data_IF_278939823464
#
_entry.id   IF_278939823464
#
_cell.length_a   1.000
_cell.length_b   1.000
_cell.length_c   1.000
_cell.angle_alpha   90.00
_cell.angle_beta   90.00
_cell.angle_gamma   90.00
#
_symmetry.space_group_name_H-M   'P 1'
#
loop_
_entity.id
_entity.type
_entity.pdbx_description
1 polymer ?
#
# COMPACT_ATOMS: atom_id res chain seq x y z
N UNK A 1 4.88 2.64 -23.97
CA UNK A 1 5.51 2.35 -22.67
C UNK A 1 4.27 2.33 -22.02
N UNK A 2 3.58 1.68 -21.02
CA UNK A 2 2.06 2.15 -20.20
C UNK A 2 2.87 3.54 -19.17
N UNK A 3 2.45 4.26 -19.10
CA UNK A 3 2.41 5.48 -18.21
C UNK A 3 2.36 5.51 -16.98
N UNK A 4 3.51 5.93 -15.91
CA UNK A 4 3.17 5.33 -14.54
C UNK A 4 2.39 5.93 -13.99
N UNK A 5 1.85 4.89 -13.42
CA UNK A 5 0.50 5.58 -12.36
C UNK A 5 1.60 5.87 -11.06
N UNK A 6 1.20 7.03 -10.99
CA UNK A 6 1.67 8.00 -9.96
C UNK A 6 0.80 9.48 -9.07
N UNK A 7 0.47 9.05 -7.80
CA UNK A 7 0.06 9.91 -7.32
C UNK A 7 -0.10 10.02 -5.63
N UNK A 8 -0.73 10.53 -4.89
CA UNK A 8 -0.60 10.52 -3.32
C UNK A 8 -2.06 9.81 -3.30
N UNK A 9 -1.77 10.20 -1.44
CA UNK A 9 -2.85 9.92 -0.50
C UNK A 9 -3.65 10.87 0.07
N UNK A 10 -4.55 10.63 -0.54
CA UNK A 10 -6.23 11.70 0.28
C UNK A 10 -6.76 12.13 0.86
N UNK A 11 -6.75 11.23 1.63
CA UNK A 11 -7.38 10.96 3.31
C UNK A 11 -8.76 10.52 2.75
N UNK A 12 -9.76 11.14 4.02
CA UNK A 12 -10.94 10.95 4.19
C UNK A 12 -11.77 12.09 3.79
N UNK A 13 -13.00 12.34 3.14
CA UNK A 13 -13.71 12.93 2.11
C UNK A 13 -14.93 12.74 2.75
N UNK A 14 -15.98 13.81 2.93
CA UNK A 14 -17.72 13.70 3.12
C UNK A 14 -18.12 13.25 2.06
N UNK A 15 -17.94 13.57 0.69
CA UNK A 15 -18.02 13.33 -0.48
C UNK A 15 -16.70 12.87 -1.51
N UNK A 16 -17.14 11.38 -1.53
CA UNK A 16 -16.10 10.69 -2.11
C UNK A 16 -15.32 11.14 -3.63
N UNK A 17 -16.55 12.10 -4.13
CA UNK A 17 -16.81 12.37 -5.70
C UNK A 17 -15.60 13.97 -5.51
N UNK A 18 -15.47 14.57 -4.44
CA UNK A 18 -14.58 15.34 -4.38
C UNK A 18 -13.29 15.00 -5.13
N UNK A 19 -12.82 13.31 -4.44
CA UNK A 19 -11.12 13.24 -4.61
C UNK A 19 -10.66 13.26 -5.93
N UNK A 20 -12.11 12.70 -6.81
CA UNK A 20 -11.17 12.90 -8.10
C UNK A 20 -10.93 14.06 -8.89
N UNK A 21 -11.60 15.11 -8.63
CA UNK A 21 -11.90 16.48 -9.00
C UNK A 21 -10.37 16.93 -8.60
N UNK A 22 -9.72 16.84 -7.15
CA UNK A 22 -8.79 17.20 -6.64
C UNK A 22 -7.36 16.49 -7.06
N UNK A 23 -7.35 15.15 -7.48
CA UNK A 23 -6.42 14.23 -8.05
C UNK A 23 -6.72 15.24 -9.65
N UNK A 24 -7.48 14.96 -10.29
CA UNK A 24 -6.89 15.67 -11.38
C UNK A 24 -6.56 17.07 -11.56
N UNK A 25 -7.06 17.78 -11.16
CA UNK A 25 -6.34 19.18 -10.96
C UNK A 25 -4.69 19.00 -10.33
N UNK A 26 -4.12 17.95 -9.60
CA UNK A 26 -3.13 18.59 -8.99
C UNK A 26 -2.27 17.62 -9.77
N UNK A 27 -2.75 16.94 -11.24
CA UNK A 27 -1.90 16.26 -12.20
C UNK A 27 -1.69 15.01 -11.88
N UNK A 28 -2.16 13.99 -10.86
CA UNK A 28 -2.01 12.72 -10.31
C UNK A 28 -3.10 11.58 -11.67
N UNK A 29 -2.45 10.23 -11.55
CA UNK A 29 -3.60 9.68 -12.58
C UNK A 29 -3.47 8.22 -11.73
N UNK A 30 -3.16 7.86 -10.59
CA UNK A 30 -3.17 7.48 -9.35
C UNK A 30 -3.51 8.03 -8.06
N UNK A 31 -4.63 7.19 -6.96
CA UNK A 31 -4.76 8.06 -6.06
C UNK A 31 -5.04 6.85 -4.71
N UNK A 32 -4.87 7.35 -3.20
CA UNK A 32 -5.21 6.28 -1.96
C UNK A 32 -6.14 7.35 -1.32
N UNK A 33 -7.19 6.82 -0.72
CA UNK A 33 -8.08 7.34 -0.01
C UNK A 33 -8.91 6.18 1.05
N UNK A 34 -9.42 6.93 2.10
CA UNK A 34 -10.09 6.31 3.27
C UNK A 34 -11.63 6.27 2.44
N UNK A 35 -12.20 5.54 2.66
CA UNK A 35 -13.93 5.60 1.93
C UNK A 35 -14.43 5.60 3.66
N UNK A 36 -14.21 6.07 5.00
CA UNK A 36 -14.56 6.38 5.89
C UNK A 36 -13.24 6.93 6.59
N UNK A 37 -13.67 7.35 7.88
CA UNK A 37 -12.86 8.19 8.87
C UNK A 37 -11.91 7.04 9.05
N UNK A 38 -10.66 7.25 9.32
CA UNK A 38 -9.36 5.97 9.57
C UNK A 38 -9.55 5.44 10.71
N UNK A 39 -9.64 6.27 11.50
CA UNK A 39 -9.55 6.23 13.20
C UNK A 39 -10.65 5.09 14.36
N UNK A 40 -11.96 5.13 13.10
CA UNK A 40 -13.10 4.32 13.68
C UNK A 40 -13.68 3.39 13.13
N UNK A 41 -13.97 2.80 13.50
CA UNK A 41 -15.40 1.25 13.34
C UNK A 41 -16.14 2.35 12.72
N UNK A 42 -15.89 2.36 11.15
CA UNK A 42 -17.35 2.91 10.16
C UNK A 42 -18.21 1.97 9.08
N UNK A 43 -19.15 2.11 8.31
CA UNK A 43 -19.25 1.27 7.42
C UNK A 43 -19.32 2.14 6.30
N UNK A 44 -18.62 2.37 4.73
CA UNK A 44 -18.68 2.94 4.31
C UNK A 44 -20.22 2.70 3.31
N UNK A 45 -20.67 1.82 2.91
CA UNK A 45 -21.99 1.22 2.64
C UNK A 45 -23.26 2.02 2.80
N UNK A 46 -22.83 2.38 4.37
CA UNK A 46 -23.90 3.61 4.90
C UNK A 46 -24.05 4.82 4.92
N UNK A 47 -22.82 5.14 4.43
CA UNK A 47 -22.51 6.69 4.25
C UNK A 47 -22.47 7.52 3.04
N UNK A 48 -22.20 6.24 2.03
CA UNK A 48 -21.60 6.60 0.53
C UNK A 48 -22.87 6.41 -0.26
N UNK A 49 -23.89 6.98 -1.06
CA UNK A 49 -24.99 6.80 -1.51
C UNK A 49 -24.34 6.28 -3.00
N UNK A 50 -25.90 5.81 -3.58
CA UNK A 50 -25.67 4.62 -4.65
C UNK A 50 -24.89 6.21 -6.19
N UNK A 51 -25.89 7.22 -5.79
CA UNK A 51 -25.63 8.33 -6.86
C UNK A 51 -23.98 8.71 -6.48
N UNK A 52 -23.69 9.04 -5.79
CA UNK A 52 -22.23 9.58 -5.12
C UNK A 52 -21.01 8.55 -5.57
N UNK A 53 -21.38 7.14 -5.74
CA UNK A 53 -20.64 6.27 -5.85
C UNK A 53 -20.39 6.18 -7.68
N UNK A 54 -21.58 6.33 -8.44
CA UNK A 54 -21.69 5.87 -10.09
C UNK A 54 -21.06 7.40 -10.35
N UNK A 55 -21.29 8.51 -9.44
CA UNK A 55 -20.60 10.09 -10.22
C UNK A 55 -18.95 9.52 -10.43
N UNK A 56 -18.52 8.86 -8.71
CA UNK A 56 -17.08 8.96 -8.36
C UNK A 56 -16.35 7.63 -9.18
N UNK A 57 -17.53 6.53 -9.87
CA UNK A 57 -17.18 5.59 -10.78
C UNK A 57 -16.90 6.30 -12.64
N UNK A 58 -17.93 7.46 -12.69
CA UNK A 58 -17.80 8.35 -13.80
C UNK A 58 -16.48 9.50 -13.97
N UNK A 59 -16.24 9.78 -12.98
CA UNK A 59 -15.12 11.05 -13.07
C UNK A 59 -13.93 10.02 -12.65
N UNK A 60 -13.23 8.86 -12.06
CA UNK A 60 -12.31 8.01 -12.28
C UNK A 60 -12.20 7.90 -13.82
N UNK A 61 -13.28 6.83 -14.39
CA UNK A 61 -13.25 7.11 -16.30
C UNK A 61 -12.76 7.62 -17.05
N UNK A 62 -13.54 9.00 -16.73
CA UNK A 62 -13.51 10.03 -17.46
C UNK A 62 -12.01 10.64 -17.92
N UNK A 63 -11.05 10.76 -16.54
CA UNK A 63 -9.79 11.58 -16.30
C UNK A 63 -8.84 10.40 -16.32
N UNK A 64 -8.92 8.69 -16.94
CA UNK A 64 -8.16 7.70 -17.06
C UNK A 64 -7.79 7.50 -16.09
N UNK A 65 -7.95 7.98 -14.49
CA UNK A 65 -7.41 7.50 -12.84
C UNK A 65 -7.63 6.16 -12.83
N UNK A 66 -6.88 5.94 -11.30
CA UNK A 66 -6.74 4.62 -10.79
C UNK A 66 -7.02 4.83 -9.31
N UNK A 67 -7.07 3.68 -8.78
CA UNK A 67 -7.33 4.11 -7.07
C UNK A 67 -7.03 3.19 -6.38
N UNK A 68 -6.56 3.03 -4.84
CA UNK A 68 -7.08 2.11 -4.17
C UNK A 68 -7.30 2.49 -2.88
N UNK A 69 -8.50 2.00 -2.15
CA UNK A 69 -8.76 2.16 -0.85
C UNK A 69 -7.93 1.91 0.29
N UNK A 70 -7.25 2.94 1.40
CA UNK A 70 -6.74 2.25 3.05
C UNK A 70 -7.88 2.12 3.67
N UNK A 71 -7.22 0.56 4.13
CA UNK A 71 -8.41 0.56 5.34
C UNK A 71 -8.28 1.25 6.34
N UNK A 72 -9.21 1.09 7.60
CA UNK A 72 -9.21 2.11 8.31
C UNK A 72 -7.99 1.56 9.37
N UNK A 73 -7.46 2.44 10.13
CA UNK A 73 -6.53 2.13 11.19
C UNK A 73 -7.06 1.09 12.63
N UNK A 74 -8.20 1.47 12.58
CA UNK A 74 -8.95 0.79 13.71
C UNK A 74 -9.21 -0.91 13.49
N UNK A 75 -8.98 -1.45 11.92
CA UNK A 75 -8.73 -3.06 11.64
C UNK A 75 -7.49 -3.72 12.21
N UNK A 76 -7.70 -4.72 12.59
CA UNK A 76 -6.98 -5.37 13.70
C UNK A 76 -7.24 -6.74 14.03
N UNK A 77 -6.62 -7.85 12.39
CA UNK A 77 -7.11 -9.11 12.44
C UNK A 77 -6.78 -9.96 13.31
N UNK A 78 -5.70 -9.86 14.28
CA UNK A 78 -4.40 -10.40 14.82
C UNK A 78 -5.23 -10.48 16.47
N UNK A 79 -6.58 -9.74 16.53
CA UNK A 79 -6.71 -9.70 18.11
C UNK A 79 -7.56 -11.36 18.21
N UNK A 80 -8.23 -11.77 19.39
CA UNK A 80 -8.12 -13.10 19.90
C UNK A 80 -10.13 -13.26 19.02
N UNK A 81 -9.82 -14.64 18.38
CA UNK A 81 -11.44 -14.86 18.41
C UNK A 81 -12.46 -14.88 19.10
N UNK A 82 -13.62 -13.95 18.19
CA UNK A 82 -14.86 -13.59 18.96
C UNK A 82 -14.88 -12.48 19.73
N UNK A 83 -13.52 -11.69 20.18
CA UNK A 83 -13.08 -10.53 20.50
C UNK A 83 -13.93 -9.11 19.82
N UNK A 84 -14.73 -8.42 20.65
CA UNK A 84 -15.64 -7.44 20.18
C UNK A 84 -14.96 -6.32 18.49
N UNK A 85 -13.44 -5.89 19.08
CA UNK A 85 -12.61 -5.64 17.99
C UNK A 85 -12.46 -5.98 16.83
N UNK A 86 -11.93 -7.62 17.01
CA UNK A 86 -12.11 -8.27 15.44
C UNK A 86 -13.30 -8.70 15.12
N UNK A 87 -14.41 -8.91 15.64
CA UNK A 87 -15.84 -9.09 15.17
C UNK A 87 -16.24 -7.66 13.96
N UNK A 88 -15.53 -6.68 14.51
CA UNK A 88 -16.11 -4.88 14.22
C UNK A 88 -15.13 -4.85 12.93
N UNK A 89 -13.59 -5.53 13.29
CA UNK A 89 -12.58 -5.33 12.31
C UNK A 89 -13.41 -5.87 10.59
N UNK A 90 -13.30 -7.33 11.26
CA UNK A 90 -14.30 -8.19 10.22
C UNK A 90 -15.04 -7.64 9.16
N UNK A 91 -16.16 -7.18 9.67
CA UNK A 91 -17.49 -6.65 9.31
C UNK A 91 -17.01 -5.19 8.49
N UNK A 92 -16.21 -4.62 8.85
CA UNK A 92 -15.93 -3.21 8.32
C UNK A 92 -14.92 -3.68 7.23
N UNK A 93 -13.87 -4.48 7.19
CA UNK A 93 -13.01 -4.84 6.21
C UNK A 93 -13.98 -5.38 5.24
N UNK A 94 -14.86 -5.81 5.31
CA UNK A 94 -15.85 -6.93 4.67
C UNK A 94 -16.44 -5.75 3.43
N UNK A 95 -16.76 -4.54 4.34
CA UNK A 95 -18.02 -3.76 3.51
C UNK A 95 -17.14 -3.08 3.13
N UNK A 96 -15.44 -2.48 3.15
CA UNK A 96 -14.53 -1.86 2.66
C UNK A 96 -14.67 -2.51 1.31
N UNK A 97 -14.53 -3.99 1.55
CA UNK A 97 -13.89 -4.74 0.43
C UNK A 97 -14.90 -4.93 -0.65
N UNK A 98 -16.10 -5.17 -0.51
CA UNK A 98 -17.72 -5.05 -1.50
C UNK A 98 -17.14 -3.19 -2.09
N UNK A 99 -17.28 -2.51 -0.89
CA UNK A 99 -17.53 -0.90 -1.52
C UNK A 99 -16.01 -0.32 -2.78
N UNK A 100 -15.01 -1.16 -2.44
CA UNK A 100 -13.93 -1.30 -3.47
C UNK A 100 -14.37 -1.89 -4.88
N UNK A 101 -15.25 -3.00 -4.65
CA UNK A 101 -15.34 -4.12 -5.88
C UNK A 101 -16.63 -3.45 -6.68
N UNK A 102 -17.29 -2.32 -6.31
CA UNK A 102 -18.61 -1.79 -6.55
C UNK A 102 -18.11 -0.13 -7.21
N UNK A 103 -16.75 0.39 -7.06
CA UNK A 103 -15.96 0.82 -7.71
C UNK A 103 -15.42 0.20 -9.08
N UNK A 104 -15.01 -1.02 -8.94
CA UNK A 104 -14.99 -1.75 -10.22
C UNK A 104 -13.60 -1.82 -10.70
N UNK A 105 -12.84 -1.87 -12.12
CA UNK A 105 -11.57 -2.38 -12.34
C UNK A 105 -11.04 -1.57 -11.86
N UNK A 106 -11.29 -0.20 -11.73
CA UNK A 106 -10.17 0.96 -11.91
C UNK A 106 -9.40 1.07 -10.10
N UNK A 107 -10.14 0.09 -9.66
CA UNK A 107 -10.00 0.30 -7.96
C UNK A 107 -9.21 -1.00 -8.26
N UNK A 108 -7.67 -1.03 -7.56
CA UNK A 108 -7.19 -2.13 -7.27
C UNK A 108 -7.93 -3.21 -5.85
N UNK A 109 -8.42 -2.48 -5.08
CA UNK A 109 -8.76 -3.14 -3.66
C UNK A 109 -8.28 -2.74 -2.50
N UNK A 110 -8.41 -3.17 -1.40
CA UNK A 110 -8.30 -2.35 -0.17
C UNK A 110 -6.74 -2.75 0.54
N UNK A 111 -6.07 -2.02 0.59
CA UNK A 111 -4.59 -2.37 1.49
C UNK A 111 -5.00 -2.33 3.16
N UNK A 112 -4.62 -3.20 3.90
CA UNK A 112 -4.49 -2.90 5.28
C UNK A 112 -3.13 -2.77 5.82
N UNK A 113 -2.88 -2.44 6.82
CA UNK A 113 -2.03 -2.66 7.57
C UNK A 113 -1.35 -4.37 8.29
N UNK A 114 -0.33 -4.79 8.55
CA UNK A 114 -0.48 -5.84 9.40
C UNK A 114 -0.87 -5.70 10.81
N UNK A 115 -1.89 -6.67 11.10
CA UNK A 115 -2.19 -6.78 12.76
C UNK A 115 -1.27 -6.26 13.58
N UNK A 116 -1.68 -6.19 14.66
CA UNK A 116 -0.90 -5.76 16.06
C UNK A 116 -1.38 -6.55 16.98
N UNK A 117 -0.07 -7.43 17.95
CA UNK A 117 -0.47 -8.25 18.47
C UNK A 117 -0.78 -7.79 20.53
N UNK A 118 -2.13 -6.98 20.79
CA UNK A 118 -1.81 -6.13 21.52
C UNK A 118 -2.43 -6.33 22.88
N UNK A 119 -3.03 -8.17 22.41
CA UNK A 119 -3.38 -8.95 23.71
C UNK A 119 -2.25 -9.82 23.88
N UNK A 120 -1.23 -9.43 23.71
CA UNK A 120 0.27 -10.19 24.56
C UNK A 120 -0.21 -12.10 24.12
N UNK A 121 -0.50 -12.37 22.86
CA UNK A 121 -0.71 -13.83 22.67
C UNK A 121 0.69 -14.36 22.01
N UNK A 122 0.74 -15.54 22.38
CA UNK A 122 1.78 -16.18 21.74
C UNK A 122 1.95 -15.63 20.19
N UNK A 123 3.27 -14.91 19.43
CA UNK A 123 3.17 -14.74 18.34
C UNK A 123 2.62 -15.56 16.84
N UNK A 124 2.69 -16.90 17.01
CA UNK A 124 2.05 -17.91 16.27
C UNK A 124 0.51 -17.91 16.32
N UNK A 125 0.40 -17.56 17.67
CA UNK A 125 -1.44 -17.61 17.53
C UNK A 125 -1.90 -16.05 16.99
N UNK A 126 -1.00 -15.00 17.36
CA UNK A 126 -1.87 -13.58 16.77
C UNK A 126 -1.35 -14.37 15.06
N UNK A 127 -0.39 -14.54 14.75
CA UNK A 127 -0.90 -15.21 12.98
C UNK A 127 -1.43 -15.39 12.65
N UNK A 128 -1.84 -16.88 13.26
CA UNK A 128 -2.92 -17.81 13.46
C UNK A 128 -4.41 -16.73 13.20
N UNK A 129 -4.69 -15.85 14.06
CA UNK A 129 -5.56 -15.08 14.55
C UNK A 129 -6.08 -14.28 13.06
N UNK A 130 -4.80 -13.58 12.68
CA UNK A 130 -4.72 -12.65 11.47
C UNK A 130 -4.89 -13.51 10.17
N UNK A 131 -4.21 -14.74 10.17
CA UNK A 131 -4.73 -15.34 8.86
C UNK A 131 -6.06 -16.06 8.30
N UNK A 132 -6.48 -16.32 9.83
CA UNK A 132 -8.24 -17.21 9.64
C UNK A 132 -9.02 -15.39 9.42
N UNK A 133 -9.02 -14.23 9.85
CA UNK A 133 -9.51 -13.20 9.60
C UNK A 133 -9.24 -13.02 8.08
N UNK A 134 -8.21 -13.14 7.25
CA UNK A 134 -7.83 -13.04 6.15
C UNK A 134 -8.76 -13.93 5.31
N UNK A 135 -8.88 -15.66 5.77
CA UNK A 135 -9.52 -16.45 4.93
C UNK A 135 -11.12 -16.10 5.05
N UNK A 136 -11.72 -15.48 6.20
CA UNK A 136 -13.16 -15.73 6.56
C UNK A 136 -13.20 -14.18 5.67
N UNK A 137 -12.44 -13.20 5.63
CA UNK A 137 -13.07 -12.13 5.13
C UNK A 137 -13.18 -12.32 2.89
N UNK A 138 -12.23 -12.93 3.18
CA UNK A 138 -12.09 -13.83 1.24
C UNK A 138 -13.19 -14.59 1.09
N UNK A 139 -14.37 -15.39 1.89
CA UNK A 139 -15.12 -15.88 1.90
C UNK A 139 -15.87 -14.84 2.14
N UNK A 140 -16.32 -13.87 2.97
CA UNK A 140 -17.31 -13.32 2.64
C UNK A 140 -17.62 -11.90 1.81
N UNK A 141 -16.73 -11.94 1.13
CA UNK A 141 -16.81 -10.58 0.55
C UNK A 141 -15.71 -10.44 -0.83
N UNK A 142 -16.03 -10.01 -2.08
CA UNK A 142 -15.46 -9.67 -2.95
C UNK A 142 -14.49 -8.74 -2.94
N UNK A 143 -13.70 -8.70 -4.10
CA UNK A 143 -12.58 -7.72 -4.20
C UNK A 143 -11.26 -8.19 -3.77
N UNK A 144 -10.00 -7.27 -3.82
CA UNK A 144 -8.70 -7.28 -3.40
C UNK A 144 -7.84 -7.08 -2.12
N UNK A 145 -7.97 -7.90 -1.76
CA UNK A 145 -6.90 -7.79 -0.61
C UNK A 145 -5.90 -6.80 -1.14
N UNK A 146 -4.94 -6.17 -0.20
CA UNK A 146 -3.24 -5.80 -0.28
C UNK A 146 -3.00 -6.22 1.09
N UNK A 147 -1.84 -6.47 1.58
CA UNK A 147 -1.44 -6.24 2.76
C UNK A 147 -0.22 -5.82 2.60
N UNK A 148 -0.10 -4.68 3.66
CA UNK A 148 1.06 -3.66 3.14
C UNK A 148 2.51 -4.15 4.10
N UNK A 149 3.54 -3.80 3.67
CA UNK A 149 5.06 -4.17 4.63
C UNK A 149 4.87 -3.60 5.83
N UNK A 150 5.15 -3.79 7.05
CA UNK A 150 4.95 -3.11 8.69
C UNK A 150 6.09 -2.74 8.85
N UNK A 151 6.33 -1.73 9.96
CA UNK A 151 7.11 -0.80 10.62
C UNK A 151 8.16 -1.56 11.32
N UNK A 152 7.80 -2.06 11.85
CA UNK A 152 7.58 -3.00 13.41
C UNK A 152 7.53 -2.54 14.45
N UNK A 153 6.23 -1.50 14.39
CA UNK A 153 5.66 -0.58 15.44
C UNK A 153 5.31 -1.20 16.64
N UNK A 154 5.61 -1.13 17.58
CA UNK A 154 4.86 -1.73 18.57
C UNK A 154 4.69 -3.24 18.70
N UNK A 155 3.76 -3.65 18.46
CA UNK A 155 3.57 -5.36 18.58
C UNK A 155 3.01 -5.99 17.16
N UNK A 156 3.39 -4.88 16.32
CA UNK A 156 3.19 -5.62 14.60
C UNK A 156 3.57 -6.69 14.34
N UNK A 157 2.93 -7.44 13.92
CA UNK A 157 3.08 -9.08 13.51
C UNK A 157 3.51 -9.08 11.96
N UNK A 158 4.47 -10.12 11.33
CA UNK A 158 4.54 -9.91 10.15
C UNK A 158 5.51 -8.81 9.45
N UNK A 159 5.74 -7.54 9.95
CA UNK A 159 6.98 -6.39 9.20
C UNK A 159 8.07 -7.14 8.80
N UNK A 160 8.87 -8.41 8.93
CA UNK A 160 9.86 -9.13 8.79
C UNK A 160 9.15 -9.91 7.21
N UNK A 161 10.23 -10.47 6.22
CA UNK A 161 9.66 -10.96 4.78
C UNK A 161 9.50 -12.53 5.45
N UNK A 162 10.08 -12.68 6.27
CA UNK A 162 10.23 -14.68 6.86
C UNK A 162 8.96 -14.88 7.63
N UNK A 163 8.29 -13.60 8.13
CA UNK A 163 6.96 -13.37 9.29
C UNK A 163 6.07 -13.67 7.82
N UNK A 164 6.13 -12.48 7.01
CA UNK A 164 5.01 -12.27 6.02
C UNK A 164 5.02 -13.96 5.22
N UNK A 165 6.26 -14.03 4.75
CA UNK A 165 5.97 -15.61 4.40
C UNK A 165 5.62 -16.21 4.97
N UNK A 166 5.19 -16.63 6.56
CA UNK A 166 4.08 -17.39 7.43
C UNK A 166 3.31 -16.53 7.21
N UNK A 167 2.42 -15.75 7.52
CA UNK A 167 1.19 -15.60 6.79
C UNK A 167 0.81 -16.02 5.33
N UNK A 168 1.77 -15.51 4.60
CA UNK A 168 1.22 -16.19 3.10
C UNK A 168 1.15 -17.16 2.97
N UNK A 169 1.87 -18.22 3.21
CA UNK A 169 1.99 -19.35 3.23
C UNK A 169 0.68 -20.13 3.91
N UNK A 170 0.25 -19.38 5.73
CA UNK A 170 -0.84 -19.74 6.13
C UNK A 170 -2.54 -19.26 5.49
N UNK A 171 -2.16 -18.51 4.43
CA UNK A 171 -3.74 -18.74 3.37
C UNK A 171 -3.37 -19.42 2.25
N UNK A 172 -5.02 -20.02 2.10
CA UNK A 172 -5.12 -20.95 1.27
C UNK A 172 -4.72 -20.53 -0.59
N UNK A 173 -4.33 -21.66 -0.96
CA UNK A 173 -3.95 -21.43 -2.45
C UNK A 173 -5.15 -20.61 -3.60
N UNK A 174 -6.18 -21.01 -3.36
CA UNK A 174 -7.43 -20.78 -4.12
C UNK A 174 -7.74 -19.13 -3.52
N UNK A 175 -7.37 -18.52 -2.52
CA UNK A 175 -7.45 -16.74 -2.07
C UNK A 175 -6.22 -16.33 -2.52
N UNK A 176 -4.96 -16.87 -2.95
CA UNK A 176 -4.17 -15.85 -3.23
C UNK A 176 -4.24 -14.97 -4.70
N UNK A 177 -4.86 -15.71 -5.61
CA UNK A 177 -4.98 -14.88 -6.85
C UNK A 177 -5.73 -13.30 -6.60
N UNK A 178 -6.81 -13.21 -5.32
CA UNK A 178 -7.35 -12.13 -4.61
C UNK A 178 -6.77 -11.26 -3.49
N UNK A 179 -5.32 -11.56 -3.62
CA UNK A 179 -4.37 -11.10 -2.39
C UNK A 179 -3.19 -10.59 -3.43
N UNK A 180 -2.70 -9.51 -2.66
CA UNK A 180 -1.59 -8.77 -2.83
C UNK A 180 -1.02 -8.24 -1.86
N UNK A 181 0.34 -7.28 -2.23
CA UNK A 181 0.89 -6.15 -0.99
C UNK A 181 1.16 -5.47 -1.69
N UNK A 182 1.50 -4.21 -0.71
CA UNK A 182 1.78 -2.77 -0.65
C UNK A 182 3.24 -3.00 -0.05
N UNK A 183 3.90 -2.11 -0.63
CA UNK A 183 5.63 -2.37 -0.26
C UNK A 183 5.65 -1.02 0.08
N UNK A 184 5.69 -0.77 1.77
CA UNK A 184 5.76 0.82 2.01
C UNK A 184 7.93 1.06 2.37
N UNK A 185 7.99 1.98 1.68
CA UNK A 185 9.55 1.90 1.79
C UNK A 185 10.05 1.98 3.49
N UNK A 186 9.59 3.51 4.00
CA UNK A 186 9.51 4.09 5.27
C UNK A 186 9.68 2.59 6.58
N UNK A 187 8.48 1.94 6.10
CA UNK A 187 7.86 0.61 6.76
C UNK A 187 9.15 -0.29 6.84
N UNK A 188 9.61 -0.63 5.59
CA UNK A 188 10.80 -1.92 5.22
C UNK A 188 11.83 -0.99 6.00
N UNK A 189 12.30 0.29 5.51
CA UNK A 189 13.45 0.88 6.16
C UNK A 189 13.35 0.67 7.61
N UNK A 190 12.04 1.07 8.46
CA UNK A 190 11.90 1.48 10.11
C UNK A 190 12.05 -0.17 10.62
N UNK A 191 11.54 -0.91 9.93
CA UNK A 191 11.99 -2.41 10.47
C UNK A 191 13.41 -3.36 10.23
N UNK A 192 14.08 -2.43 9.70
CA UNK A 192 15.96 -2.78 9.24
C UNK A 192 16.30 -3.26 8.05
N UNK A 193 15.59 -3.22 7.21
CA UNK A 193 16.08 -3.25 5.77
C UNK A 193 16.91 -2.02 5.78
N UNK A 194 18.04 -2.16 4.92
CA UNK A 194 18.89 -1.10 4.73
C UNK A 194 18.31 -1.18 3.05
N UNK A 195 17.71 0.10 2.22
CA UNK A 195 17.32 0.37 0.80
C UNK A 195 18.03 2.14 0.98
N UNK A 196 18.74 2.52 1.30
CA UNK A 196 19.52 3.72 0.93
C UNK A 196 20.61 3.86 -0.23
N UNK A 197 20.70 2.26 -0.80
CA UNK A 197 21.66 2.89 -1.91
C UNK A 197 20.93 1.41 -3.29
N UNK A 198 21.54 1.40 -4.61
CA UNK A 198 20.67 0.97 -5.28
C UNK A 198 21.05 -0.91 -5.23
N UNK A 199 22.43 -0.87 -4.60
CA UNK A 199 22.70 -2.37 -4.33
C UNK A 199 21.72 -2.55 -3.23
N UNK A 200 21.53 -2.50 -2.01
CA UNK A 200 20.76 -2.63 -0.97
C UNK A 200 19.01 -2.71 -1.27
N UNK A 201 18.45 -1.68 -2.45
CA UNK A 201 17.20 -2.02 -2.86
C UNK A 201 17.13 -3.33 -3.33
N UNK A 202 18.10 -3.52 -4.94
CA UNK A 202 18.33 -4.77 -5.15
C UNK A 202 18.24 -6.02 -4.45
N UNK A 203 19.00 -5.79 -3.24
CA UNK A 203 18.68 -7.15 -2.48
C UNK A 203 17.76 -7.17 -1.57
N UNK A 204 16.94 -5.86 -1.33
CA UNK A 204 15.81 -6.51 -0.65
C UNK A 204 14.40 -6.81 -1.71
N UNK A 205 14.70 -6.62 -3.13
CA UNK A 205 13.77 -7.12 -3.83
C UNK A 205 13.66 -8.54 -4.10
N UNK A 206 14.95 -8.91 -4.22
CA UNK A 206 15.29 -10.13 -4.17
C UNK A 206 14.80 -11.24 -3.01
N UNK A 207 15.54 -10.65 -2.15
CA UNK A 207 14.69 -11.42 -0.74
C UNK A 207 12.84 -11.20 -0.53
N UNK A 208 12.49 -10.15 -1.51
CA UNK A 208 11.03 -10.27 -1.31
C UNK A 208 10.49 -10.96 -2.69
N UNK A 209 11.12 -11.28 -3.44
CA UNK A 209 11.36 -12.45 -4.79
C UNK A 209 11.38 -13.56 -3.80
N UNK A 210 12.12 -14.14 -3.34
CA UNK A 210 12.74 -15.53 -2.85
C UNK A 210 11.39 -15.80 -1.84
N UNK A 211 10.32 -14.85 -1.28
CA UNK A 211 9.40 -15.60 0.08
C UNK A 211 8.10 -15.26 -0.50
N UNK A 212 7.76 -14.09 -1.57
CA UNK A 212 6.33 -13.79 -1.99
C UNK A 212 6.52 -13.51 -3.19
N UNK A 213 7.56 -13.33 -4.03
CA UNK A 213 7.33 -13.28 -5.37
C UNK A 213 6.74 -11.55 -6.02
N UNK A 214 7.56 -10.60 -6.39
CA UNK A 214 7.73 -9.68 -7.19
C UNK A 214 6.14 -9.20 -7.99
N UNK A 215 6.18 -10.03 -8.34
CA UNK A 215 4.76 -9.98 -9.05
C UNK A 215 3.77 -9.64 -8.48
N UNK A 216 3.38 -10.06 -7.26
CA UNK A 216 2.49 -9.86 -6.55
C UNK A 216 2.69 -8.67 -5.57
N UNK A 217 3.91 -7.77 -5.99
CA UNK A 217 3.14 -5.95 -5.28
C UNK A 217 2.32 -5.81 -6.55
N UNK A 218 1.28 -5.27 -6.08
CA UNK A 218 -0.05 -4.10 -6.90
C UNK A 218 0.50 -2.66 -6.59
N UNK A 219 1.21 -2.10 -5.55
CA UNK A 219 1.29 -0.89 -5.71
C UNK A 219 2.91 -0.53 -4.65
N UNK A 220 3.41 0.49 -4.62
CA UNK A 220 4.36 0.71 -3.97
C UNK A 220 3.69 1.95 -2.90
N UNK A 221 3.91 2.39 -1.87
CA UNK A 221 4.15 3.90 -0.66
C UNK A 221 5.45 4.00 -1.39
N UNK A 222 5.66 4.94 -1.82
CA UNK A 222 7.07 5.32 -1.94
C UNK A 222 7.32 6.67 -1.04
N UNK A 223 7.39 6.81 0.05
CA UNK A 223 7.65 7.64 1.01
C UNK A 223 9.35 7.61 1.70
N UNK A 224 9.76 8.48 2.28
CA UNK A 224 11.24 8.69 2.59
C UNK A 224 10.84 8.64 4.75
N UNK A 225 11.99 8.26 5.47
CA UNK A 225 12.06 7.73 6.53
C UNK A 225 12.70 9.17 7.31
N UNK A 226 11.90 9.47 8.07
CA UNK A 226 12.48 10.43 9.60
C UNK A 226 13.16 9.99 10.49
N UNK A 227 13.13 9.06 10.32
CA UNK A 227 14.01 7.66 11.40
C UNK A 227 14.71 6.83 11.03
N UNK A 228 16.19 6.81 12.38
CA UNK A 228 17.14 5.71 11.30
C UNK A 228 16.35 4.70 11.38
N UNK A 229 17.36 3.38 10.29
CA UNK A 229 16.84 2.74 10.15
C UNK A 229 16.92 1.56 11.41
N UNK A 230 16.04 0.84 11.03
CA UNK A 230 15.94 -0.58 12.45
C UNK A 230 15.15 0.17 13.56
N UNK A 231 14.47 1.47 13.56
CA UNK A 231 13.85 2.88 14.46
C UNK A 231 12.81 2.13 14.90
N UNK A 232 12.06 1.39 14.33
CA UNK A 232 10.42 0.54 14.77
C UNK A 232 9.56 1.63 14.46
N UNK A 233 9.36 2.62 13.86
CA UNK A 233 8.56 3.71 13.74
C UNK A 233 8.60 4.32 12.58
N UNK A 234 6.75 4.16 12.41
CA UNK A 234 6.06 4.81 11.37
C UNK A 234 6.13 6.08 11.40
N UNK A 235 7.24 6.62 10.45
CA UNK A 235 7.23 8.62 10.26
C UNK A 235 7.85 8.72 9.07
N UNK A 236 7.20 9.40 8.31
CA UNK A 236 7.47 9.72 6.78
C UNK A 236 8.12 10.84 6.77
N UNK A 237 9.20 10.53 5.64
CA UNK A 237 9.48 12.07 5.65
C UNK A 237 9.59 12.88 3.99
N UNK A 238 9.59 13.85 3.63
CA UNK A 238 8.97 14.29 2.03
C UNK A 238 10.69 13.65 1.57
N UNK A 239 10.18 13.14 0.17
CA UNK A 239 11.05 12.21 -0.82
C UNK A 239 12.61 13.23 -1.01
N UNK A 240 13.52 12.59 -0.28
CA UNK A 240 14.69 12.81 -0.68
C UNK A 240 15.34 13.75 0.87
N UNK A 241 14.32 13.61 1.77
CA UNK A 241 14.38 14.58 2.97
C UNK A 241 15.05 13.83 3.95
N UNK A 242 14.66 12.67 3.87
CA UNK A 242 14.87 11.40 4.91
C UNK A 242 15.87 10.55 5.13
N UNK A 243 15.75 9.56 5.91
CA UNK A 243 17.42 8.86 5.87
C UNK A 243 17.46 7.39 5.33
N UNK A 244 16.53 7.30 4.17
CA UNK A 244 16.74 6.62 3.30
C UNK A 244 17.58 7.04 2.21
N UNK A 245 17.04 8.38 1.73
CA UNK A 245 17.97 9.36 0.97
C UNK A 245 17.18 8.78 -0.49
N UNK A 246 18.18 9.57 -1.30
CA UNK A 246 17.61 10.15 -2.89
C UNK A 246 17.76 9.01 -4.39
N UNK A 247 19.29 7.96 -3.24
CA UNK A 247 19.52 6.59 -4.27
C UNK A 247 18.34 6.05 -3.85
N UNK A 248 18.54 5.31 -2.18
CA UNK A 248 16.97 4.25 -2.54
C UNK A 248 15.81 4.80 -3.22
N UNK A 249 15.58 5.47 -3.09
CA UNK A 249 14.23 6.30 -3.30
C UNK A 249 13.72 6.30 -4.87
N UNK A 250 15.16 6.68 -5.67
CA UNK A 250 15.19 6.66 -7.15
C UNK A 250 15.27 5.34 -7.24
N UNK A 251 15.87 4.26 -6.90
CA UNK A 251 16.17 2.55 -7.30
C UNK A 251 14.42 1.82 -6.94
N UNK A 252 13.75 2.75 -6.15
CA UNK A 252 12.16 1.96 -5.96
C UNK A 252 11.40 2.66 -7.18
N UNK A 253 11.38 3.30 -7.26
CA UNK A 253 10.57 4.41 -8.25
C UNK A 253 10.92 3.97 -10.15
N UNK A 254 12.60 3.30 -9.57
CA UNK A 254 12.85 3.13 -11.60
C UNK A 254 12.29 1.45 -10.95
N UNK A 255 12.50 0.88 -9.93
CA UNK A 255 11.77 -0.75 -10.31
C UNK A 255 9.97 -0.77 -10.93
N UNK A 256 9.76 0.05 -10.18
CA UNK A 256 7.89 0.80 -10.02
C UNK A 256 7.65 0.83 -11.70
N UNK A 257 8.77 1.54 -12.22
CA UNK A 257 8.38 2.05 -13.84
C UNK A 257 8.74 0.81 -14.58
N UNK A 258 9.82 -0.06 -14.37
CA UNK A 258 10.25 -0.93 -14.89
C UNK A 258 9.07 -2.02 -15.50
N UNK A 259 8.19 -2.50 -13.87
CA UNK A 259 7.34 -3.50 -13.41
C UNK A 259 5.84 -2.51 -14.12
N UNK A 260 5.40 -1.78 -14.18
CA UNK A 260 4.40 -0.68 -14.39
C UNK A 260 3.37 -1.24 -13.22
N UNK A 261 4.48 -0.78 -11.82
CA UNK A 261 3.81 -0.95 -10.70
C UNK A 261 3.09 0.49 -10.05
N UNK A 262 1.76 0.89 -9.91
CA UNK A 262 1.80 2.16 -9.25
C UNK A 262 2.48 2.66 -7.97
N UNK A 263 2.56 3.74 -7.83
CA UNK A 263 3.15 4.19 -6.24
C UNK A 263 2.16 5.29 -5.92
N UNK A 264 2.04 5.48 -4.63
CA UNK A 264 1.81 6.29 -3.85
C UNK A 264 2.64 7.15 -2.84
N UNK A 265 2.45 8.54 -2.88
CA UNK A 265 2.99 9.45 -1.91
C UNK A 265 2.41 9.65 -0.54
N UNK A 266 2.80 9.13 0.60
CA UNK A 266 2.20 9.35 1.77
C UNK A 266 2.89 10.77 2.70
N UNK A 267 3.86 11.07 1.95
CA UNK A 267 5.16 12.06 2.68
C UNK A 267 4.15 13.48 2.94
N UNK A 268 5.06 13.74 3.82
CA UNK A 268 3.94 15.28 4.77
C UNK A 268 3.50 16.74 3.71
N UNK A 269 4.00 16.31 2.76
CA UNK A 269 4.46 16.92 1.36
C UNK A 269 4.73 18.98 2.74
N UNK A 270 5.60 19.26 3.01
CA UNK A 270 5.97 20.37 3.82
C UNK A 270 6.03 21.32 2.61
N UNK A 271 5.45 22.47 2.91
CA UNK A 271 5.69 23.68 2.14
C UNK A 271 6.70 23.90 1.84
N UNK A 272 7.73 23.83 2.40
CA UNK A 272 9.29 24.10 2.03
C UNK A 272 9.99 22.94 1.28
N UNK A 273 9.37 21.23 1.17
CA UNK A 273 10.24 20.73 0.76
C UNK A 273 9.24 20.00 -0.38
N UNK A 274 8.44 20.99 -0.81
CA UNK A 274 7.09 20.45 -1.75
C UNK A 274 7.55 20.58 -3.63
N UNK A 275 8.49 21.40 -4.03
CA UNK A 275 8.69 22.19 -4.55
C UNK A 275 10.16 21.27 -5.18
N UNK A 276 11.06 21.22 -4.17
CA UNK A 276 12.07 20.33 -4.72
C UNK A 276 11.39 18.47 -4.83
N UNK A 277 10.77 17.65 -3.87
CA UNK A 277 10.16 17.43 -4.14
C UNK A 277 9.22 16.22 -5.51
N UNK A 278 8.98 17.84 -6.00
CA UNK A 278 8.22 17.57 -7.61
C UNK A 278 9.03 17.84 -8.41
N UNK A 279 10.12 18.61 -8.29
CA UNK A 279 11.62 18.17 -9.14
C UNK A 279 11.95 17.47 -9.29
N UNK A 280 12.49 16.72 -8.16
CA UNK A 280 13.56 15.13 -8.00
C UNK A 280 12.76 14.53 -8.79
N UNK A 281 10.77 14.14 -8.44
CA UNK A 281 10.28 13.11 -8.92
C UNK A 281 10.47 13.59 -10.66
N UNK A 282 10.19 14.85 -11.28
CA UNK A 282 10.28 14.62 -12.40
C UNK A 282 11.91 14.75 -13.39
N UNK A 283 12.86 15.19 -12.19
CA UNK A 283 14.22 14.66 -13.04
C UNK A 283 14.34 13.18 -12.99
N UNK A 284 13.98 12.59 -11.92
CA UNK A 284 14.02 10.61 -12.00
C UNK A 284 13.25 10.49 -13.33
N UNK A 285 12.11 10.88 -13.09
CA UNK A 285 11.39 10.08 -14.84
C UNK A 285 12.13 10.74 -15.90
N UNK A 286 12.51 11.55 -16.19
CA UNK A 286 12.99 11.74 -17.55
C UNK A 286 14.77 11.54 -17.43
N UNK A 287 15.25 10.99 -16.39
CA UNK A 287 16.49 10.12 -16.28
C UNK A 287 16.21 8.73 -16.92
N UNK A 288 15.20 8.11 -16.32
CA UNK A 288 14.66 6.35 -16.57
C UNK A 288 14.06 6.46 -17.50
N UNK A 289 13.06 7.69 -18.09
CA UNK A 289 12.95 7.38 -19.35
C UNK A 289 13.88 7.07 -20.66
N UNK A 290 14.79 8.21 -20.41
CA UNK A 290 15.79 8.24 -21.54
C UNK A 290 16.68 6.67 -21.44
N UNK A 291 17.06 5.78 -20.01
CA UNK A 291 17.62 4.74 -19.61
C UNK A 291 16.91 3.49 -20.26
N UNK A 292 15.87 3.39 -20.47
CA UNK A 292 14.85 2.53 -20.80
C UNK A 292 15.04 2.02 -22.15
N UNK A 293 15.14 3.28 -23.05
CA UNK A 293 15.48 3.35 -24.54
C UNK A 293 17.01 2.54 -24.88
N UNK A 294 17.49 2.27 -23.86
CA UNK A 294 19.10 1.44 -24.62
C UNK A 294 19.24 0.66 -23.52
N UNK A 295 19.18 -0.25 -22.21
CA UNK A 295 19.50 -1.54 -22.03
C UNK A 295 18.70 -2.25 -21.19
N UNK A 296 18.32 -3.61 -21.40
CA UNK A 296 17.95 -4.43 -20.22
C UNK A 296 18.27 -4.56 -18.98
N UNK A 297 16.87 -4.14 -18.32
CA UNK A 297 16.79 -3.56 -16.89
C UNK A 297 17.39 -4.87 -15.89
N UNK A 298 18.17 -4.39 -14.56
CA UNK A 298 18.43 -5.32 -14.00
C UNK A 298 17.10 -5.31 -12.85
N UNK A 299 16.11 -4.79 -12.88
CA UNK A 299 14.77 -5.34 -12.11
C UNK A 299 13.80 -5.56 -12.99
N UNK A 300 13.80 -6.39 -13.87
CA UNK A 300 12.74 -6.58 -14.70
C UNK A 300 12.25 -8.04 -14.32
N UNK A 301 11.14 -8.17 -14.03
CA UNK A 301 10.21 -9.59 -13.84
C UNK A 301 9.96 -9.91 -14.93
N UNK A 302 10.77 -11.21 -14.80
CA UNK A 302 10.31 -12.08 -16.46
C UNK A 302 8.84 -12.32 -16.47
N UNK A 303 8.25 -11.99 -17.36
CA UNK A 303 6.88 -12.20 -17.81
C UNK A 303 7.40 -13.93 -18.86
N UNK A 304 7.23 -14.98 -17.73
CA UNK A 304 6.87 -16.28 -17.66
C UNK A 304 5.10 -16.27 -17.93
#
# INVERSE_FOLDING_TARGET
>A
MAKLRLGRHFGYYKKITEIPYQVHHLGYNFFQFFLGPPDIFSLPSRNISKEDLEEFKRLVQQWDLTCVVHGSYAINLAQPQGSPKRVRSLKMLADQLRMADLIGPRCLGVIIHLGKNVSHLPVKQAVQNFVQGIVQILEDAPGTLILETGASQGNEIGSRLDQLFLIDRGIPAKYRPRMGYCVDTCHIWSSGYPISTSKEVLQYLQEFDHYIGLKRILCIHLNDCAVPLNAHLDRHADLGFGQIGREGIASFLQFSMQNNIPVILETPLSKQNAQEERKFLTDIKKKLSHKLYGKRSMYSVHRQ
#
